data_IF_778210775027
#
_entry.id   IF_778210775027
#
_cell.length_a   1.000
_cell.length_b   1.000
_cell.length_c   1.000
_cell.angle_alpha   90.00
_cell.angle_beta   90.00
_cell.angle_gamma   90.00
#
_symmetry.space_group_name_H-M   'P 1'
#
loop_
_entity.id
_entity.type
_entity.pdbx_description
1 polymer ?
#
# COMPACT_ATOMS: atom_id res chain seq x y z
N UNK A 1 14.71 9.72 1.72
CA UNK A 1 15.28 9.73 3.52
C UNK A 1 15.30 8.82 4.18
N UNK A 2 14.00 7.91 4.64
CA UNK A 2 14.06 6.86 5.56
C UNK A 2 14.88 5.51 5.03
N UNK A 3 14.67 5.50 3.68
CA UNK A 3 15.63 4.08 3.02
C UNK A 3 16.99 4.53 2.69
N UNK A 4 17.27 5.85 2.80
CA UNK A 4 19.10 6.38 2.38
C UNK A 4 19.42 6.36 4.19
N UNK A 5 18.59 6.49 5.28
CA UNK A 5 19.33 6.89 6.24
C UNK A 5 19.25 5.35 7.12
N UNK A 6 18.26 4.89 7.00
CA UNK A 6 18.06 3.50 7.79
C UNK A 6 19.25 2.21 8.29
N UNK A 7 20.72 2.17 7.39
CA UNK A 7 21.62 1.86 8.00
C UNK A 7 22.60 2.75 8.78
N UNK A 8 22.19 4.03 9.17
CA UNK A 8 23.09 4.29 9.90
C UNK A 8 22.47 4.21 11.26
N UNK A 9 21.09 3.12 11.47
CA UNK A 9 20.99 3.17 12.97
C UNK A 9 21.33 1.93 12.70
N UNK A 10 21.78 1.54 14.61
CA UNK A 10 21.89 0.41 14.71
C UNK A 10 20.28 -0.50 15.23
N UNK A 11 19.83 -2.04 15.00
CA UNK A 11 19.23 -2.02 15.15
C UNK A 11 19.33 -3.58 15.64
N UNK A 12 18.10 -3.69 16.97
CA UNK A 12 18.29 -4.94 17.43
C UNK A 12 17.48 -6.43 16.89
N UNK A 13 16.82 -5.78 16.11
CA UNK A 13 16.11 -6.60 14.80
C UNK A 13 16.05 -6.63 13.66
N UNK A 14 16.71 -7.27 12.64
CA UNK A 14 16.46 -7.54 11.46
C UNK A 14 15.75 -7.14 10.77
N UNK A 15 14.57 -7.94 11.39
CA UNK A 15 13.13 -8.04 11.00
C UNK A 15 12.24 -6.56 11.10
N UNK A 16 12.46 -5.82 12.18
CA UNK A 16 11.93 -4.71 12.62
C UNK A 16 11.93 -4.12 11.58
N UNK A 17 13.92 -3.58 10.91
CA UNK A 17 14.30 -3.11 9.89
C UNK A 17 13.80 -3.30 8.72
N UNK A 18 13.65 -4.65 8.33
CA UNK A 18 12.90 -4.69 7.07
C UNK A 18 11.70 -4.36 7.00
N UNK A 19 10.88 -4.79 7.94
CA UNK A 19 9.49 -4.14 7.83
C UNK A 19 8.93 -2.88 7.43
N UNK A 20 10.33 -2.13 8.61
CA UNK A 20 10.17 -0.24 8.06
C UNK A 20 10.81 0.08 6.65
N UNK A 21 11.99 -0.59 6.09
CA UNK A 21 11.95 -0.66 4.52
C UNK A 21 11.10 -1.08 3.87
N UNK A 22 10.30 -2.00 4.12
CA UNK A 22 9.09 -2.39 2.90
C UNK A 22 8.02 -1.09 3.06
N UNK A 23 7.70 -0.90 4.01
CA UNK A 23 6.31 0.18 4.60
C UNK A 23 6.91 1.48 3.85
N UNK A 24 8.25 1.38 3.49
CA UNK A 24 8.77 3.04 2.58
C UNK A 24 8.75 2.52 1.57
N UNK A 25 9.69 1.29 1.07
CA UNK A 25 9.69 1.07 -0.25
C UNK A 25 7.88 0.87 -1.08
N UNK A 26 7.37 0.39 -0.63
CA UNK A 26 5.77 0.32 -0.77
C UNK A 26 5.05 1.39 -0.86
N UNK A 27 5.35 3.01 0.12
CA UNK A 27 4.93 4.14 -0.04
C UNK A 27 5.76 4.80 -1.68
N UNK A 28 6.87 4.75 -1.54
CA UNK A 28 7.32 5.06 -2.83
C UNK A 28 6.65 4.43 -3.75
N UNK A 29 6.79 3.43 -3.92
CA UNK A 29 5.33 2.85 -5.34
C UNK A 29 4.30 3.06 -5.63
N UNK A 30 3.83 3.49 -4.27
CA UNK A 30 2.29 3.76 -4.80
C UNK A 30 2.25 5.09 -4.99
N UNK A 31 3.29 6.19 -4.94
CA UNK A 31 3.14 7.71 -5.10
C UNK A 31 3.68 7.65 -6.62
N UNK A 32 4.93 6.76 -7.14
CA UNK A 32 5.44 6.38 -8.11
C UNK A 32 4.36 5.53 -9.36
N UNK A 33 3.71 4.77 -8.73
CA UNK A 33 2.68 4.40 -9.87
C UNK A 33 1.38 5.06 -10.29
N UNK A 34 1.21 6.25 -9.09
CA UNK A 34 -0.06 7.45 -9.68
C UNK A 34 0.72 8.17 -10.46
N UNK A 35 2.07 8.37 -10.50
CA UNK A 35 2.66 9.73 -11.20
C UNK A 35 2.84 9.26 -12.84
N UNK A 36 3.32 7.78 -12.48
CA UNK A 36 3.69 7.33 -13.45
C UNK A 36 2.43 7.00 -14.88
N UNK A 37 1.23 7.09 -14.26
CA UNK A 37 0.17 6.61 -14.75
C UNK A 37 -0.56 8.21 -15.78
N UNK A 38 -0.49 9.29 -14.68
CA UNK A 38 -0.77 10.67 -14.77
C UNK A 38 -0.33 11.42 -16.01
N UNK A 39 1.26 11.27 -15.21
CA UNK A 39 2.38 11.93 -16.55
C UNK A 39 3.20 11.11 -17.53
N UNK A 40 3.19 9.56 -17.39
CA UNK A 40 4.09 9.04 -18.05
C UNK A 40 5.84 9.02 -17.53
N UNK A 41 6.57 9.30 -18.45
CA UNK A 41 7.82 9.26 -18.17
C UNK A 41 7.94 10.77 -17.24
N UNK A 42 9.07 10.30 -16.38
CA UNK A 42 9.14 11.03 -15.30
C UNK A 42 10.54 10.80 -14.57
N UNK A 43 11.19 11.87 -13.70
CA UNK A 43 12.34 11.63 -13.31
C UNK A 43 12.08 10.80 -12.27
N UNK A 44 12.84 9.51 -11.70
CA UNK A 44 13.13 8.53 -11.33
C UNK A 44 13.98 9.22 -9.89
N UNK A 45 13.43 9.34 -8.50
CA UNK A 45 14.53 10.24 -7.10
C UNK A 45 13.86 8.89 -6.52
N UNK A 46 15.64 7.92 -6.11
CA UNK A 46 15.95 6.62 -4.92
C UNK A 46 16.89 7.31 -4.02
N UNK A 47 17.31 8.11 -4.39
CA UNK A 47 18.02 9.55 -3.03
C UNK A 47 17.51 10.82 -2.35
N UNK A 48 18.08 10.98 -1.50
CA UNK A 48 18.15 12.40 -1.13
C UNK A 48 18.37 13.28 -1.70
N UNK A 49 17.60 14.82 -1.94
CA UNK A 49 18.35 15.81 -2.93
C UNK A 49 18.98 16.67 -1.38
N UNK A 50 20.20 16.71 -1.43
CA UNK A 50 20.85 17.94 -0.74
C UNK A 50 20.84 19.34 -0.43
N UNK A 51 20.27 19.79 -2.00
CA UNK A 51 20.13 20.90 -2.28
C UNK A 51 18.63 20.96 -3.29
N UNK A 52 18.19 21.91 -3.58
CA UNK A 52 16.96 22.51 -4.58
C UNK A 52 18.03 22.31 -5.74
N UNK A 53 17.17 21.24 -6.54
CA UNK A 53 17.70 20.98 -7.76
C UNK A 53 16.35 20.98 -9.33
N UNK A 54 16.81 21.49 -10.07
CA UNK A 54 15.82 22.16 -11.44
C UNK A 54 16.16 20.82 -12.23
N UNK A 55 17.03 20.15 -12.78
CA UNK A 55 17.54 19.69 -14.14
C UNK A 55 17.67 18.69 -13.66
N UNK A 56 16.43 17.58 -13.67
CA UNK A 56 15.83 16.38 -13.67
C UNK A 56 15.55 15.61 -15.19
N UNK A 57 16.14 14.79 -15.33
CA UNK A 57 16.00 13.58 -16.93
C UNK A 57 14.71 12.57 -16.65
N UNK A 58 14.08 13.08 -16.94
CA UNK A 58 12.71 11.77 -17.29
C UNK A 58 13.52 10.44 -17.56
N UNK A 59 12.64 9.49 -16.98
CA UNK A 59 12.72 7.91 -16.94
C UNK A 59 11.89 7.20 -17.51
N UNK A 60 11.92 6.58 -18.54
CA UNK A 60 10.58 5.64 -19.49
C UNK A 60 9.99 5.02 -18.21
N UNK A 61 8.89 5.26 -18.53
CA UNK A 61 7.57 4.97 -17.32
C UNK A 61 7.51 3.47 -17.12
N UNK A 62 7.81 2.42 -18.10
CA UNK A 62 7.93 1.32 -18.09
C UNK A 62 9.36 0.58 -17.21
N UNK A 63 10.33 1.61 -17.44
CA UNK A 63 11.89 1.22 -17.00
C UNK A 63 11.75 1.39 -14.94
N UNK A 64 10.69 2.91 -15.12
CA UNK A 64 10.01 2.66 -13.51
C UNK A 64 9.04 1.71 -13.24
N UNK A 65 8.04 1.31 -13.91
CA UNK A 65 7.58 0.18 -13.18
C UNK A 65 7.76 -1.07 -12.82
N UNK A 66 9.07 -1.50 -13.38
CA UNK A 66 9.94 -2.61 -13.37
C UNK A 66 10.50 -2.11 -12.11
N UNK A 67 11.27 -1.21 -11.68
CA UNK A 67 11.75 -1.01 -10.82
C UNK A 67 10.42 -1.01 -9.46
N UNK A 68 9.45 -0.82 -9.69
CA UNK A 68 8.53 -0.60 -8.90
C UNK A 68 7.90 -1.99 -8.39
N UNK A 69 8.15 -3.02 -9.31
CA UNK A 69 8.06 -4.28 -9.27
C UNK A 69 8.88 -5.12 -8.41
N UNK A 70 10.12 -4.64 -8.20
CA UNK A 70 10.91 -5.32 -7.33
C UNK A 70 11.20 -4.12 -6.08
N UNK A 71 10.81 -3.21 -5.69
CA UNK A 71 10.64 -2.57 -4.37
C UNK A 71 8.97 -3.26 -3.80
N UNK A 72 8.02 -3.75 -4.35
CA UNK A 72 7.11 -4.02 -3.71
C UNK A 72 7.18 -5.76 -3.85
N UNK A 73 7.82 -6.30 -4.21
CA UNK A 73 8.26 -7.81 -4.22
C UNK A 73 8.83 -7.69 -3.34
N UNK A 74 9.91 -7.29 -2.36
CA UNK A 74 10.82 -7.12 -1.15
C UNK A 74 9.43 -6.85 -0.53
N UNK A 75 8.70 -5.60 -0.69
CA UNK A 75 7.55 -5.02 0.71
C UNK A 75 7.01 -6.77 0.48
N UNK A 76 6.52 -7.11 -0.28
CA UNK A 76 5.15 -8.20 0.36
C UNK A 76 6.14 -9.05 1.06
N UNK A 77 7.33 -9.84 0.96
CA UNK A 77 7.88 -10.67 1.68
C UNK A 77 8.54 -9.71 2.35
N UNK A 78 8.79 -8.66 3.08
CA UNK A 78 8.74 -8.06 4.58
C UNK A 78 8.05 -7.19 5.09
N UNK A 79 6.52 -7.41 4.79
CA UNK A 79 5.73 -6.58 5.98
C UNK A 79 4.98 -7.56 6.41
N UNK A 80 4.35 -7.34 7.80
CA UNK A 80 3.86 -7.74 8.50
C UNK A 80 2.73 -8.55 7.85
N UNK A 81 1.87 -9.81 8.16
CA UNK A 81 0.85 -10.13 7.75
C UNK A 81 -0.27 -9.06 8.80
N UNK A 82 -0.17 -9.65 9.74
CA UNK A 82 -1.46 -8.75 10.26
C UNK A 82 -0.37 -7.20 11.37
N UNK A 83 -1.25 -6.41 10.84
CA UNK A 83 -0.77 -5.01 11.01
C UNK A 83 -2.15 -4.05 11.75
N UNK A 84 -2.32 -3.13 12.39
CA UNK A 84 -3.01 -2.08 13.01
C UNK A 84 -3.60 -1.37 11.94
N UNK A 85 -4.92 -1.57 12.22
CA UNK A 85 -5.20 0.02 10.84
C UNK A 85 -4.66 0.85 10.76
N UNK A 86 -4.46 1.57 9.41
CA UNK A 86 -3.90 2.70 9.35
C UNK A 86 -2.39 2.47 8.94
N UNK A 87 -1.46 0.74 8.98
CA UNK A 87 -0.50 0.68 8.37
C UNK A 87 -0.41 0.18 7.32
N UNK A 88 0.55 -0.20 6.46
CA UNK A 88 0.68 -1.27 5.41
C UNK A 88 0.35 -2.87 5.54
N UNK A 89 -0.42 -3.47 4.92
CA UNK A 89 -0.40 -4.44 5.21
C UNK A 89 0.04 -5.59 3.96
N UNK A 90 0.75 -6.35 4.15
CA UNK A 90 1.01 -7.67 2.88
C UNK A 90 -0.08 -8.04 2.23
N UNK A 91 -1.42 -7.80 2.33
CA UNK A 91 -2.34 -7.47 0.73
C UNK A 91 -2.47 -6.68 0.68
N UNK A 92 -2.13 -5.37 0.91
CA UNK A 92 -2.04 -3.88 0.35
C UNK A 92 -0.88 -4.11 -0.46
N UNK A 93 0.34 -4.52 -0.05
CA UNK A 93 1.32 -4.70 -1.24
C UNK A 93 1.21 -5.52 -2.30
N UNK A 94 0.61 -6.31 -1.81
CA UNK A 94 -0.08 -7.13 -2.67
C UNK A 94 -0.43 -7.23 -4.48
N UNK A 95 -2.15 -5.97 -3.64
CA UNK A 95 -2.97 -5.67 -4.48
C UNK A 95 -2.14 -4.73 -5.83
N UNK A 96 -1.06 -3.51 -4.97
CA UNK A 96 -0.31 -2.86 -5.80
C UNK A 96 0.63 -3.54 -6.56
N UNK A 97 1.18 -4.89 -6.23
CA UNK A 97 2.04 -5.60 -6.74
C UNK A 97 0.92 -6.01 -7.91
N UNK A 98 0.63 -6.32 -7.89
CA UNK A 98 -0.87 -7.42 -8.38
C UNK A 98 -1.01 -6.43 -10.41
N UNK A 99 -1.33 -5.08 -9.41
CA UNK A 99 -1.37 -3.88 -10.43
C UNK A 99 -0.51 -3.57 -11.34
N UNK A 100 1.30 -3.68 -10.95
CA UNK A 100 2.11 -3.20 -11.33
C UNK A 100 2.50 -4.32 -12.46
N UNK A 101 2.12 -5.94 -12.17
CA UNK A 101 2.31 -6.98 -13.08
C UNK A 101 1.28 -6.93 -14.06
N UNK A 102 -0.09 -7.05 -13.70
CA UNK A 102 -0.88 -6.48 -14.94
C UNK A 102 -0.02 -5.24 -16.20
N UNK A 103 -0.21 -4.27 -15.68
CA UNK A 103 0.91 -3.05 -16.29
C UNK A 103 1.88 -3.47 -17.67
N UNK A 104 2.67 -4.49 -16.66
CA UNK A 104 3.90 -4.84 -17.19
C UNK A 104 3.67 -6.60 -17.83
N UNK A 105 2.51 -7.12 -17.62
CA UNK A 105 2.05 -8.41 -19.06
C UNK A 105 2.66 -9.51 -17.99
N UNK A 106 2.98 -9.79 -16.56
CA UNK A 106 3.10 -9.94 -16.07
C UNK A 106 2.11 -11.04 -15.33
N UNK A 107 1.11 -11.42 -15.92
CA UNK A 107 -0.21 -11.90 -15.86
C UNK A 107 -0.20 -13.04 -14.89
N UNK A 108 0.55 -14.18 -14.88
CA UNK A 108 0.64 -15.51 -13.86
C UNK A 108 0.61 -14.94 -12.51
N UNK A 109 1.82 -14.07 -12.32
CA UNK A 109 2.17 -13.64 -11.17
C UNK A 109 1.13 -13.13 -10.76
N UNK A 110 0.61 -11.92 -11.44
CA UNK A 110 -0.95 -11.54 -10.99
C UNK A 110 -1.80 -12.63 -10.44
N UNK A 111 -2.11 -13.03 -11.41
CA UNK A 111 -3.37 -14.03 -10.44
C UNK A 111 -3.01 -15.16 -9.52
N UNK A 112 -1.58 -15.31 -9.75
CA UNK A 112 -0.81 -16.27 -7.91
C UNK A 112 -1.07 -15.34 -6.72
N UNK A 113 -0.93 -13.40 -7.14
CA UNK A 113 -1.03 -13.21 -6.00
C UNK A 113 -2.43 -12.66 -5.53
N UNK A 114 -3.44 -12.61 -6.46
CA UNK A 114 -4.78 -12.21 -6.67
C UNK A 114 -5.55 -13.31 -6.14
N UNK A 115 -5.28 -14.78 -6.00
CA UNK A 115 -5.80 -16.02 -5.14
C UNK A 115 -5.82 -16.19 -3.96
N UNK A 116 -4.27 -15.69 -3.60
CA UNK A 116 -4.05 -15.25 -2.31
C UNK A 116 -5.14 -14.36 -1.35
N UNK A 117 -4.99 -13.11 -2.10
CA UNK A 117 -5.63 -12.22 -1.13
C UNK A 117 -6.76 -12.78 -0.90
N UNK A 118 -7.56 -12.94 -2.32
CA UNK A 118 -9.26 -13.15 -2.12
C UNK A 118 -9.04 -14.41 -1.23
N UNK A 119 -8.40 -15.40 -0.51
CA UNK A 119 -8.35 -16.36 0.05
C UNK A 119 -8.17 -16.02 1.34
N UNK A 120 -7.50 -14.73 1.62
CA UNK A 120 -7.05 -14.24 3.35
C UNK A 120 -8.25 -13.00 3.60
N UNK A 121 -8.86 -12.40 2.07
CA UNK A 121 -9.42 -11.59 2.70
C UNK A 121 -10.94 -12.08 1.43
N UNK A 122 -12.32 -13.16 2.04
CA UNK A 122 -13.10 -13.25 2.02
C UNK A 122 -14.36 -11.70 1.91
N UNK A 123 -15.13 -11.85 1.22
CA UNK A 123 -16.30 -11.29 0.97
C UNK A 123 -17.09 -11.33 2.30
N UNK A 124 -17.58 -10.17 2.70
CA UNK A 124 -18.20 -10.09 3.50
C UNK A 124 -19.81 -10.34 3.14
N UNK A 125 -20.70 -11.17 3.73
CA UNK A 125 -21.84 -11.51 4.09
C UNK A 125 -22.76 -11.01 4.64
N UNK A 126 -22.42 -10.77 5.98
CA UNK A 126 -23.26 -10.16 7.29
C UNK A 126 -22.84 -9.12 7.45
N UNK A 127 -23.87 -7.80 7.76
CA UNK A 127 -23.84 -7.03 8.33
C UNK A 127 -22.99 -6.81 9.51
N UNK A 128 -22.60 -5.40 9.80
CA UNK A 128 -21.87 -5.13 10.78
C UNK A 128 -22.73 -4.78 11.97
N UNK A 129 -22.53 -5.65 13.24
CA UNK A 129 -23.11 -5.14 14.69
C UNK A 129 -23.40 -3.62 15.01
N UNK A 130 -22.63 -2.86 14.40
CA UNK A 130 -22.52 -1.46 14.37
C UNK A 130 -23.55 -0.92 13.43
N UNK A 131 -23.92 -1.49 12.52
CA UNK A 131 -25.24 -0.74 11.85
C UNK A 131 -26.68 -1.83 11.50
N UNK A 132 -26.75 -3.05 11.98
CA UNK A 132 -27.39 -3.66 12.10
C UNK A 132 -29.06 -3.30 12.37
N UNK A 133 -29.32 -2.51 13.24
CA UNK A 133 -30.48 -1.60 13.71
C UNK A 133 -30.72 -0.33 12.82
N UNK A 134 -29.94 -0.18 11.35
CA UNK A 134 -29.96 1.09 10.80
C UNK A 134 -30.71 0.25 9.59
N UNK A 135 -32.59 0.30 9.83
CA UNK A 135 -33.49 -0.08 8.78
C UNK A 135 -33.29 -0.01 6.99
N UNK A 136 -32.63 1.62 6.81
CA UNK A 136 -32.16 1.53 5.43
C UNK A 136 -31.12 1.62 4.56
N UNK A 137 -30.25 0.67 5.69
CA UNK A 137 -29.07 0.41 4.97
C UNK A 137 -28.85 -0.75 4.62
N UNK A 138 -27.51 -1.72 4.13
CA UNK A 138 -27.32 -2.39 3.83
C UNK A 138 -26.32 -2.82 3.75
N UNK A 139 -25.46 -3.93 3.55
CA UNK A 139 -24.01 -4.34 3.51
C UNK A 139 -23.29 -3.48 3.01
N UNK A 140 -23.31 -3.26 1.46
CA UNK A 140 -22.83 -2.67 0.79
C UNK A 140 -22.87 -0.87 1.29
N UNK A 141 -23.59 -0.31 1.79
CA UNK A 141 -23.72 1.02 2.80
C UNK A 141 -23.11 0.60 4.07
N UNK A 142 -22.43 -0.25 5.14
CA UNK A 142 -21.97 -0.84 5.71
C UNK A 142 -20.24 -0.80 5.65
N UNK A 143 -19.78 -0.93 4.77
CA UNK A 143 -18.66 -1.20 4.45
C UNK A 143 -17.99 0.15 3.58
N UNK A 144 -18.51 0.89 3.49
CA UNK A 144 -18.40 2.47 3.46
C UNK A 144 -18.31 3.03 4.69
N UNK A 145 -19.51 2.94 5.86
CA UNK A 145 -19.30 3.65 6.95
C UNK A 145 -18.34 3.42 7.90
N UNK A 146 -17.98 4.93 8.33
CA UNK A 146 -17.04 5.41 9.57
C UNK A 146 -16.95 4.33 10.60
N UNK A 147 -17.60 4.04 10.84
CA UNK A 147 -18.30 2.77 12.25
C UNK A 147 -17.90 1.57 12.13
N UNK A 148 -18.11 1.16 10.18
CA UNK A 148 -17.88 0.18 10.39
C UNK A 148 -16.47 -0.55 9.31
N UNK A 149 -16.63 0.47 8.18
CA UNK A 149 -14.65 -0.07 7.45
C UNK A 149 -13.41 -0.02 8.58
N UNK A 150 -13.18 0.36 9.86
CA UNK A 150 -12.63 0.46 10.47
C UNK A 150 -13.00 -0.59 11.51
N UNK A 151 -14.16 -1.84 11.63
CA UNK A 151 -14.12 -2.55 12.27
C UNK A 151 -13.34 -3.71 11.84
N UNK A 152 -13.01 -4.66 12.99
CA UNK A 152 -11.96 -5.71 12.63
C UNK A 152 -11.97 -6.74 12.33
N UNK A 153 -13.69 -7.09 12.06
CA UNK A 153 -14.21 -7.96 11.62
C UNK A 153 -15.13 -7.81 10.11
N UNK A 154 -14.25 -6.34 9.77
CA UNK A 154 -14.12 -6.44 8.23
C UNK A 154 -12.69 -6.48 7.61
N UNK A 155 -13.56 -8.11 7.04
CA UNK A 155 -12.47 -9.07 6.22
C UNK A 155 -11.90 -8.38 4.27
N UNK A 156 -13.00 -7.41 4.58
CA UNK A 156 -12.48 -6.72 2.44
C UNK A 156 -11.47 -5.73 3.22
N UNK A 157 -11.40 -5.21 4.10
CA UNK A 157 -10.23 -3.88 4.31
C UNK A 157 -8.84 -4.15 4.17
N UNK A 158 -8.23 -4.16 3.28
CA UNK A 158 -7.10 -4.37 2.65
C UNK A 158 -5.72 -3.08 3.64
N UNK A 159 -6.09 -1.82 3.47
CA UNK A 159 -5.67 -0.46 4.39
C UNK A 159 -6.67 0.47 4.35
N UNK A 160 -6.42 1.06 5.20
CA UNK A 160 -7.00 2.45 5.31
C UNK A 160 -6.13 3.39 5.96
N UNK A 161 -6.36 4.81 5.32
CA UNK A 161 -5.96 5.80 5.53
C UNK A 161 -6.95 6.33 6.74
N UNK A 162 -6.20 6.88 8.07
CA UNK A 162 -7.03 7.00 8.78
C UNK A 162 -6.93 8.42 9.27
N UNK A 163 -7.74 9.06 9.35
CA UNK A 163 -7.91 10.52 9.82
C UNK A 163 -8.68 10.73 11.01
N UNK A 164 -8.37 11.85 12.16
CA UNK A 164 -8.52 11.65 13.34
C UNK A 164 -9.67 13.04 13.17
N UNK A 165 -10.51 13.08 13.52
CA UNK A 165 -11.13 14.60 13.65
C UNK A 165 -10.76 15.62 14.80
N UNK A 166 -9.91 16.70 14.96
CA UNK A 166 -8.79 17.12 15.59
C UNK A 166 -7.44 16.49 15.77
N UNK A 167 -6.86 16.44 14.67
CA UNK A 167 -5.75 16.31 14.93
C UNK A 167 -4.93 16.82 13.71
N UNK A 168 -3.97 17.50 14.30
CA UNK A 168 -3.10 18.33 13.40
C UNK A 168 -2.84 18.03 12.24
N UNK A 169 -3.01 18.47 11.24
CA UNK A 169 -3.14 17.94 9.68
C UNK A 169 -4.25 17.24 9.18
N UNK A 170 -5.27 16.89 10.07
CA UNK A 170 -6.80 15.99 9.04
C UNK A 170 -7.49 17.25 8.50
N UNK A 171 -7.50 17.26 7.81
CA UNK A 171 -8.21 17.85 6.59
C UNK A 171 -9.96 17.23 6.32
#
# INVERSE_FOLDING_TARGET
VLISRIDNIEWKDENEKNALVAEALWHRAYWYYKLVHQFGDIPWLDYELAEPKTDFYSYDRWSILEELKRNLEYSYQNVPDNVNRGKVSKSACGVLLMKINICLGYFDEAIQIGQSIVAEHPLMTTRFTSNQNKPKTNLMHDLHSVEAKMDISNTEGLMYIVSYPNAQGSV
#
